data_IF_011411327002
#
_entry.id   IF_011411327002
#
_cell.length_a   1.000
_cell.length_b   1.000
_cell.length_c   1.000
_cell.angle_alpha   90.00
_cell.angle_beta   90.00
_cell.angle_gamma   90.00
#
_symmetry.space_group_name_H-M   'P 1'
#
loop_
_entity.id
_entity.type
_entity.pdbx_description
1 polymer ?
#
# COMPACT_ATOMS: atom_id res chain seq x y z
N UNK A 1 -9.51 -7.00 8.27
CA UNK A 1 -9.18 -6.47 6.57
C UNK A 1 -8.10 -5.73 6.85
N UNK A 2 -7.00 -5.54 6.05
CA UNK A 2 -6.06 -4.25 5.53
C UNK A 2 -6.12 -3.40 5.35
N UNK A 3 -5.88 -2.61 6.17
CA UNK A 3 -6.10 -0.92 5.32
C UNK A 3 -4.89 -0.82 4.19
N UNK A 4 -5.33 0.19 2.98
CA UNK A 4 -4.43 0.15 2.22
C UNK A 4 -3.87 1.89 2.75
N UNK A 5 -2.75 2.17 2.70
CA UNK A 5 -1.06 2.95 3.21
C UNK A 5 -2.00 4.54 2.95
N UNK A 6 -2.93 4.04 1.66
CA UNK A 6 -3.53 5.78 1.33
C UNK A 6 -4.76 5.44 2.80
N UNK A 7 -5.80 4.46 2.82
CA UNK A 7 -6.68 4.46 3.58
C UNK A 7 -6.41 5.04 4.71
N UNK A 8 -5.51 4.49 5.46
CA UNK A 8 -4.57 4.70 6.74
C UNK A 8 -4.14 6.89 6.79
N UNK A 9 -3.54 6.57 5.79
CA UNK A 9 -3.27 8.21 6.07
C UNK A 9 -4.71 8.95 6.07
N UNK A 10 -5.80 8.71 5.30
CA UNK A 10 -6.93 9.70 5.56
C UNK A 10 -7.28 9.22 7.28
N UNK A 11 -7.45 8.13 7.45
CA UNK A 11 -8.08 7.88 8.95
C UNK A 11 -7.25 8.90 9.61
N UNK A 12 -5.86 8.51 9.75
CA UNK A 12 -5.08 9.34 10.45
C UNK A 12 -5.34 10.54 10.62
N UNK A 13 -5.08 11.47 9.30
CA UNK A 13 -5.54 12.78 8.97
C UNK A 13 -7.15 13.07 9.70
N UNK A 14 -8.16 12.35 9.45
CA UNK A 14 -9.10 12.84 9.64
C UNK A 14 -9.36 12.46 11.84
N UNK A 15 -8.75 11.70 11.79
CA UNK A 15 -8.23 11.87 13.66
C UNK A 15 -7.76 13.20 14.09
N UNK A 16 -6.88 13.14 13.16
CA UNK A 16 -5.91 14.52 14.09
C UNK A 16 -6.88 15.97 14.00
N UNK A 17 -7.69 15.60 12.97
CA UNK A 17 -8.23 17.33 12.28
C UNK A 17 -9.68 17.73 13.24
N UNK A 18 -9.89 16.48 13.84
CA UNK A 18 -11.30 15.73 14.62
C UNK A 18 -11.45 16.79 15.68
N UNK A 19 -9.97 17.32 15.91
CA UNK A 19 -9.99 18.22 17.57
C UNK A 19 -10.60 19.46 17.27
N UNK A 20 -10.94 20.31 15.80
CA UNK A 20 -11.08 21.28 15.65
C UNK A 20 -10.49 22.41 15.69
N UNK A 21 -8.80 22.10 16.05
CA UNK A 21 -8.10 22.91 16.30
C UNK A 21 -7.28 23.31 15.18
N UNK A 22 -6.48 24.29 15.30
CA UNK A 22 -5.41 24.53 14.33
C UNK A 22 -4.31 23.84 14.21
N UNK A 23 -3.93 22.80 13.44
CA UNK A 23 -2.88 22.13 13.38
C UNK A 23 -1.72 22.43 12.33
N UNK A 24 -0.66 22.45 12.85
CA UNK A 24 0.60 22.88 11.84
C UNK A 24 0.86 21.84 10.59
N UNK A 25 0.99 22.02 9.41
CA UNK A 25 1.45 21.45 8.18
C UNK A 25 2.54 20.44 8.61
N UNK A 26 3.58 20.96 9.59
CA UNK A 26 4.55 20.25 9.64
C UNK A 26 4.43 19.25 10.81
N UNK A 27 3.64 19.36 11.84
CA UNK A 27 3.49 18.08 12.44
C UNK A 27 2.32 17.34 11.71
N UNK A 28 1.22 17.53 10.78
CA UNK A 28 0.52 16.60 10.39
C UNK A 28 1.58 15.63 9.42
N UNK A 29 2.44 16.46 8.68
CA UNK A 29 3.31 15.77 7.64
C UNK A 29 4.26 14.67 8.52
N UNK A 30 4.58 14.72 9.80
CA UNK A 30 5.29 14.10 10.47
C UNK A 30 4.43 12.95 11.05
N UNK A 31 3.39 13.41 11.33
CA UNK A 31 2.42 12.24 11.61
C UNK A 31 1.99 11.20 10.99
N UNK A 32 2.23 11.95 9.87
CA UNK A 32 1.45 10.99 8.28
C UNK A 32 2.50 10.43 7.81
N UNK A 33 3.71 10.87 8.10
CA UNK A 33 5.09 10.70 7.36
C UNK A 33 5.16 10.74 6.43
N UNK A 34 4.51 11.76 5.30
CA UNK A 34 4.49 12.19 4.47
C UNK A 34 5.02 13.61 3.51
N UNK A 35 5.50 13.99 2.59
CA UNK A 35 5.45 14.98 1.64
C UNK A 35 4.61 15.91 1.43
N UNK A 36 4.70 17.01 1.43
CA UNK A 36 3.92 18.59 1.38
C UNK A 36 2.86 18.08 0.23
N UNK A 37 3.28 17.68 -1.12
CA UNK A 37 2.29 17.31 -2.25
C UNK A 37 0.75 16.03 -2.02
N UNK A 38 1.45 15.49 -1.02
CA UNK A 38 0.93 14.20 -0.74
C UNK A 38 0.16 14.16 0.32
N UNK A 39 0.07 15.79 1.41
CA UNK A 39 -0.62 15.91 2.18
C UNK A 39 -1.74 16.69 1.40
N UNK A 40 -1.21 17.55 0.68
CA UNK A 40 -2.60 17.72 -0.01
C UNK A 40 -3.66 17.67 -0.91
N UNK A 41 -2.72 16.15 -1.36
CA UNK A 41 -3.58 15.23 -2.63
C UNK A 41 -4.95 14.40 -0.94
N UNK A 42 -4.24 14.12 0.01
CA UNK A 42 -4.85 14.07 1.26
C UNK A 42 -6.00 14.59 1.82
N UNK A 43 -5.55 15.96 1.92
CA UNK A 43 -6.95 16.83 2.48
C UNK A 43 -7.77 17.15 1.71
N UNK A 44 -7.57 16.73 0.20
CA UNK A 44 -8.49 17.01 -0.99
C UNK A 44 -9.18 16.03 -0.93
N UNK A 45 -8.85 14.77 -0.69
CA UNK A 45 -9.37 13.39 -0.62
C UNK A 45 -10.50 13.37 0.52
N UNK A 46 -9.96 13.26 2.11
CA UNK A 46 -10.73 14.27 3.26
C UNK A 46 -11.54 14.93 3.03
N UNK A 47 -12.08 16.38 2.19
CA UNK A 47 -13.05 16.95 1.36
C UNK A 47 -13.74 16.56 0.33
N UNK A 48 -13.28 15.41 -0.53
CA UNK A 48 -14.53 15.02 -1.61
C UNK A 48 -14.81 13.98 -0.95
N UNK A 49 -14.33 12.73 0.10
CA UNK A 49 -14.45 11.57 0.60
C UNK A 49 -15.61 11.70 1.68
N UNK A 50 -15.41 12.97 2.57
CA UNK A 50 -16.36 12.95 3.93
C UNK A 50 -16.76 14.47 4.01
N UNK A 51 -16.50 14.91 2.89
CA UNK A 51 -17.63 16.62 2.76
C UNK A 51 -17.21 17.43 4.01
N UNK A 52 -15.65 17.24 4.19
CA UNK A 52 -15.40 18.08 4.98
C UNK A 52 -14.39 19.02 4.70
N UNK A 53 -15.05 20.20 5.87
CA UNK A 53 -14.63 21.76 5.25
C UNK A 53 -13.31 22.04 6.48
N UNK A 54 -12.10 22.12 5.40
CA UNK A 54 -11.06 22.62 6.02
C UNK A 54 -10.34 23.56 5.60
N UNK A 55 -10.02 24.66 6.52
CA UNK A 55 -9.49 25.68 6.43
C UNK A 55 -8.52 25.49 6.57
N UNK A 56 -7.45 26.10 5.41
CA UNK A 56 -5.91 26.70 5.53
C UNK A 56 -5.87 28.04 6.04
N UNK A 57 -4.95 28.36 7.08
CA UNK A 57 -4.08 29.49 7.15
C UNK A 57 -3.17 29.83 6.91
N UNK A 58 -2.60 30.58 5.67
CA UNK A 58 -1.14 31.17 5.11
C UNK A 58 -0.04 31.50 6.58
N UNK A 59 -0.97 32.41 7.12
CA UNK A 59 -0.14 32.96 8.34
C UNK A 59 0.80 31.74 9.05
N UNK A 60 -0.27 31.42 9.50
CA UNK A 60 0.30 30.30 10.71
C UNK A 60 0.88 28.77 10.15
N UNK A 61 0.46 28.80 9.05
CA UNK A 61 0.65 27.46 8.15
C UNK A 61 0.22 26.13 8.44
N UNK A 62 -1.09 26.50 8.74
CA UNK A 62 -2.09 25.87 9.89
C UNK A 62 -3.18 25.37 9.03
N UNK A 63 -3.63 24.04 9.02
CA UNK A 63 -5.07 23.69 9.15
C UNK A 63 -6.20 23.32 10.20
N UNK A 64 -7.44 23.09 9.69
CA UNK A 64 -8.30 23.40 10.90
C UNK A 64 -9.97 22.46 9.92
N UNK A 65 -10.05 21.77 10.75
CA UNK A 65 -11.86 21.12 10.37
C UNK A 65 -12.65 22.24 11.01
N UNK A 66 -13.59 22.60 9.94
CA UNK A 66 -14.53 23.63 10.41
C UNK A 66 -15.56 22.97 10.61
N UNK A 67 -16.57 21.98 10.27
CA UNK A 67 -17.36 21.07 9.79
C UNK A 67 -16.92 19.96 8.99
N UNK A 68 -17.86 19.16 9.16
CA UNK A 68 -18.04 17.89 8.41
C UNK A 68 -19.31 17.54 8.73
N UNK A 69 -19.84 16.45 7.53
CA UNK A 69 -21.20 15.81 7.83
C UNK A 69 -21.30 14.33 7.48
N UNK A 70 -20.28 14.00 7.51
CA UNK A 70 -19.53 12.44 7.42
C UNK A 70 -18.81 12.03 8.65
N UNK A 71 -17.77 13.10 9.26
CA UNK A 71 -16.79 13.01 10.23
C UNK A 71 -17.58 12.68 11.70
N UNK A 72 -18.32 12.28 11.87
CA UNK A 72 -19.15 11.80 13.01
C UNK A 72 -18.41 11.01 14.11
N UNK A 73 -18.55 11.09 15.58
CA UNK A 73 -17.84 10.74 16.52
C UNK A 73 -17.87 9.11 16.56
N UNK A 74 -19.18 8.12 15.90
CA UNK A 74 -19.03 6.76 15.70
C UNK A 74 -18.58 6.73 14.43
N UNK A 75 -18.07 7.72 13.38
CA UNK A 75 -17.21 6.89 12.20
C UNK A 75 -15.51 7.54 12.37
N UNK A 76 -15.23 8.36 13.29
CA UNK A 76 -14.17 8.49 13.90
C UNK A 76 -13.60 7.40 14.88
N UNK A 77 -14.52 7.18 15.77
CA UNK A 77 -13.87 6.06 16.60
C UNK A 77 -13.79 4.60 15.65
N UNK A 78 -14.89 4.09 14.62
CA UNK A 78 -14.34 3.04 13.41
C UNK A 78 -12.93 3.48 12.80
N UNK A 79 -13.02 4.25 12.68
CA UNK A 79 -11.59 4.72 11.62
C UNK A 79 -10.30 4.42 12.62
N UNK A 80 -10.39 5.05 14.16
CA UNK A 80 -9.34 4.63 14.74
C UNK A 80 -9.56 2.92 15.50
N UNK A 81 -10.39 1.90 15.53
CA UNK A 81 -10.53 0.70 15.63
C UNK A 81 -10.10 -0.04 14.57
N UNK A 82 -10.31 0.67 13.25
CA UNK A 82 -9.60 -0.54 12.26
C UNK A 82 -8.12 0.31 12.15
N UNK A 83 -7.63 1.18 12.45
CA UNK A 83 -6.24 1.79 12.16
C UNK A 83 -5.74 1.03 13.42
N UNK A 84 -6.24 0.53 14.79
CA UNK A 84 -5.57 0.00 15.75
C UNK A 84 -5.50 -1.67 15.55
N UNK A 85 -6.48 -2.40 14.41
CA UNK A 85 -6.91 -3.31 14.01
C UNK A 85 -5.69 -4.05 12.60
N UNK A 86 -5.17 -2.84 12.38
CA UNK A 86 -4.76 -3.15 11.47
C UNK A 86 -3.35 -3.58 11.42
N UNK A 87 -3.06 -3.29 12.84
CA UNK A 87 -1.34 -3.18 13.05
C UNK A 87 -0.64 -2.01 12.33
N UNK A 88 -0.21 -1.05 13.34
CA UNK A 88 0.58 -0.07 13.06
C UNK A 88 1.58 -0.52 12.05
N UNK A 89 1.68 -0.21 10.86
CA UNK A 89 3.54 -0.30 10.18
C UNK A 89 4.50 0.87 11.45
N UNK A 90 5.06 -0.13 12.06
CA UNK A 90 5.92 0.89 13.16
C UNK A 90 6.13 2.32 12.33
N UNK A 91 6.24 2.97 12.68
CA UNK A 91 6.58 4.26 12.52
C UNK A 91 7.86 4.78 12.38
N UNK A 92 9.12 4.34 11.67
CA UNK A 92 10.23 4.11 11.59
C UNK A 92 10.88 3.46 10.35
N UNK A 93 10.48 2.43 9.54
CA UNK A 93 10.99 2.25 8.08
C UNK A 93 10.69 3.16 7.12
N UNK A 94 11.59 4.07 7.25
CA UNK A 94 11.72 4.66 6.08
C UNK A 94 11.55 3.53 4.67
N UNK A 95 10.48 3.59 3.76
CA UNK A 95 10.63 3.00 2.58
C UNK A 95 11.89 3.31 1.79
N UNK A 96 12.97 3.52 2.35
CA UNK A 96 13.93 4.53 1.59
C UNK A 96 14.47 3.93 0.33
N UNK A 97 13.68 2.84 0.05
CA UNK A 97 14.07 2.37 -1.23
C UNK A 97 12.72 1.87 -1.52
N UNK A 98 12.17 2.81 -2.58
CA UNK A 98 11.60 2.32 -3.64
C UNK A 98 12.44 2.28 -4.51
N UNK A 99 12.75 0.28 -5.43
CA UNK A 99 13.13 0.06 -6.40
C UNK A 99 12.36 0.23 -7.64
N UNK A 100 12.78 1.23 -8.20
CA UNK A 100 12.50 2.49 -8.95
C UNK A 100 12.45 0.98 -10.34
N UNK A 101 14.01 0.59 -10.20
CA UNK A 101 14.46 -0.76 -11.06
C UNK A 101 13.83 -2.26 -10.78
N UNK A 102 12.26 -1.88 -10.15
CA UNK A 102 11.13 -3.05 -10.20
C UNK A 102 11.19 -3.57 -11.61
N UNK A 103 11.54 -4.42 -12.27
CA UNK A 103 10.98 -5.66 -13.34
C UNK A 103 9.58 -5.31 -13.38
N UNK A 104 9.35 -4.38 -14.91
CA UNK A 104 7.55 -4.39 -15.09
C UNK A 104 7.16 -5.80 -15.40
N UNK A 105 6.27 -6.11 -14.60
CA UNK A 105 5.54 -7.11 -14.62
C UNK A 105 4.41 -6.88 -15.50
N UNK A 106 3.90 -7.89 -16.11
CA UNK A 106 2.53 -7.89 -16.76
C UNK A 106 1.58 -8.50 -16.14
N UNK A 107 0.14 -8.13 -16.00
CA UNK A 107 -0.58 -9.22 -15.71
C UNK A 107 -1.31 -10.54 -16.70
N UNK A 108 -1.45 -11.62 -16.30
CA UNK A 108 -1.37 -12.78 -16.97
C UNK A 108 -2.53 -13.34 -16.27
N UNK A 109 -3.34 -14.21 -16.78
CA UNK A 109 -4.56 -14.80 -16.80
C UNK A 109 -3.98 -16.37 -16.68
N UNK A 110 -3.78 -16.85 -15.76
CA UNK A 110 -3.60 -18.71 -15.82
C UNK A 110 -4.69 -19.49 -14.80
N UNK A 111 -4.83 -20.30 -15.86
CA UNK A 111 -5.98 -21.20 -15.01
C UNK A 111 -5.08 -22.02 -14.79
N UNK A 112 -5.22 -22.54 -12.93
CA UNK A 112 -4.40 -23.47 -12.43
C UNK A 112 -5.51 -24.14 -11.36
N UNK A 113 -4.97 -25.78 -11.06
CA UNK A 113 -5.99 -26.64 -10.36
C UNK A 113 -6.21 -25.88 -9.09
N UNK A 114 -6.87 -26.16 -8.04
CA UNK A 114 -6.64 -25.89 -6.99
C UNK A 114 -6.09 -26.43 -5.99
N UNK A 115 -5.95 -27.08 -6.16
CA UNK A 115 -4.67 -27.74 -5.24
C UNK A 115 -3.13 -27.33 -5.60
N UNK A 116 -2.74 -26.46 -6.75
CA UNK A 116 -1.92 -25.86 -6.66
C UNK A 116 -1.55 -24.83 -6.36
N UNK A 117 -2.92 -24.11 -6.56
CA UNK A 117 -3.14 -23.11 -5.31
C UNK A 117 -3.16 -22.66 -4.27
N UNK A 118 -3.65 -23.99 -3.53
CA UNK A 118 -2.87 -23.63 -1.90
C UNK A 118 -1.96 -24.15 -2.02
N UNK A 119 -1.03 -25.10 -2.35
CA UNK A 119 0.56 -25.04 -2.63
C UNK A 119 1.26 -23.43 -2.63
N UNK A 120 0.82 -22.83 -3.81
CA UNK A 120 1.15 -21.96 -3.87
C UNK A 120 0.58 -20.71 -2.85
N UNK A 121 -0.26 -20.48 -2.09
CA UNK A 121 -0.61 -20.21 -0.52
C UNK A 121 -0.08 -20.37 0.30
N UNK A 122 0.25 -21.30 0.96
CA UNK A 122 1.17 -21.85 2.06
C UNK A 122 2.67 -21.24 1.56
N UNK A 123 3.76 -21.55 0.24
CA UNK A 123 4.72 -21.01 0.45
C UNK A 123 5.07 -19.79 0.17
N UNK A 124 3.81 -19.02 -0.11
CA UNK A 124 4.04 -17.75 0.25
C UNK A 124 3.64 -16.90 1.26
N UNK A 125 3.41 -17.38 2.20
CA UNK A 125 3.15 -17.85 3.79
C UNK A 125 4.19 -17.85 4.26
N UNK A 126 5.04 -19.33 3.84
CA UNK A 126 6.09 -19.40 4.38
C UNK A 126 7.40 -19.13 4.27
N UNK A 127 7.19 -18.19 2.68
CA UNK A 127 8.71 -17.27 2.44
C UNK A 127 8.61 -15.84 2.81
N UNK A 128 6.62 -15.63 3.35
CA UNK A 128 6.87 -14.46 3.70
C UNK A 128 6.47 -13.20 2.21
N UNK A 129 6.32 -13.87 1.08
CA UNK A 129 6.29 -13.06 -0.08
C UNK A 129 5.04 -13.32 -0.80
N UNK A 130 5.07 -12.72 -1.56
CA UNK A 130 3.46 -12.93 -2.77
C UNK A 130 3.39 -14.18 -3.49
N UNK A 131 1.99 -14.82 -3.62
CA UNK A 131 1.69 -15.25 -4.71
C UNK A 131 2.05 -15.35 -5.92
N UNK A 132 2.50 -13.84 -6.52
CA UNK A 132 3.06 -13.33 -7.73
C UNK A 132 4.68 -13.92 -7.33
N UNK A 133 5.08 -13.29 -6.75
CA UNK A 133 6.69 -14.09 -6.52
C UNK A 133 6.72 -15.19 -6.10
N UNK A 134 6.39 -15.89 -5.99
CA UNK A 134 5.98 -17.70 -5.58
C UNK A 134 6.01 -18.04 -7.14
N UNK A 135 5.33 -17.85 -7.51
CA UNK A 135 5.18 -18.24 -9.43
C UNK A 135 6.28 -18.15 -9.82
N UNK A 136 6.64 -16.62 -9.84
CA UNK A 136 8.16 -16.12 -10.86
C UNK A 136 9.32 -17.08 -10.08
N UNK A 137 9.72 -17.14 -9.15
CA UNK A 137 10.18 -18.26 -8.35
C UNK A 137 10.51 -19.68 -8.91
N UNK A 138 8.77 -20.15 -9.00
CA UNK A 138 9.22 -21.68 -9.49
C UNK A 138 9.17 -21.58 -11.18
N UNK A 139 8.82 -20.85 -12.33
CA UNK A 139 9.01 -20.66 -13.06
C UNK A 139 10.45 -20.12 -13.52
N UNK A 140 10.70 -19.68 -12.83
CA UNK A 140 12.59 -19.59 -12.92
C UNK A 140 13.52 -20.69 -12.76
N UNK A 141 12.97 -21.25 -11.66
CA UNK A 141 13.44 -22.73 -11.41
C UNK A 141 13.51 -23.78 -12.47
N UNK A 142 12.17 -23.98 -12.81
CA UNK A 142 11.71 -24.87 -13.36
C UNK A 142 11.98 -24.47 -15.13
N UNK A 143 11.68 -23.69 -15.64
CA UNK A 143 12.49 -23.37 -17.02
C UNK A 143 13.86 -23.19 -17.40
N UNK A 144 14.82 -22.88 -16.83
CA UNK A 144 15.96 -23.41 -16.72
C UNK A 144 16.38 -25.21 -17.03
N UNK A 145 15.49 -25.60 -15.89
CA UNK A 145 15.53 -27.38 -15.56
C UNK A 145 15.38 -28.12 -17.75
N UNK A 146 13.67 -27.38 -17.52
CA UNK A 146 13.24 -27.72 -18.89
C UNK A 146 13.47 -27.42 -20.21
N UNK A 147 14.32 -26.32 -20.60
CA UNK A 147 15.17 -25.66 -21.80
C UNK A 147 16.10 -26.67 -21.66
N UNK A 148 16.91 -27.32 -20.68
CA UNK A 148 18.65 -28.20 -21.01
C UNK A 148 17.54 -29.64 -21.61
N UNK A 149 16.31 -29.99 -20.92
CA UNK A 149 15.65 -31.21 -21.60
C UNK A 149 15.30 -31.06 -22.79
N UNK A 150 14.09 -29.98 -23.41
CA UNK A 150 13.82 -29.93 -24.76
C UNK A 150 14.67 -29.85 -25.63
N UNK A 151 15.84 -29.20 -25.24
CA UNK A 151 17.03 -28.92 -26.44
C UNK A 151 17.38 -30.44 -26.68
N UNK A 152 17.48 -31.13 -27.71
CA UNK A 152 17.90 -32.32 -28.62
C UNK A 152 19.58 -32.05 -28.56
N UNK A 153 19.97 -33.09 -28.53
CA UNK A 153 21.72 -33.26 -28.29
C UNK A 153 22.19 -33.34 -29.89
N UNK A 154 21.37 -33.02 -31.08
CA UNK A 154 21.33 -33.22 -32.47
C UNK A 154 21.35 -32.61 -33.66
N UNK A 155 22.24 -31.06 -32.81
CA UNK A 155 22.51 -30.19 -33.85
C UNK A 155 24.08 -28.99 -33.51
N UNK A 156 24.68 -29.81 -32.55
CA UNK A 156 26.16 -29.53 -32.57
C UNK A 156 26.93 -30.66 -33.14
N UNK A 157 26.93 -30.97 -34.73
CA UNK A 157 27.76 -31.36 -35.27
C UNK A 157 27.22 -31.13 -36.74
N UNK A 158 28.21 -30.52 -37.86
CA UNK A 158 28.38 -29.99 -38.85
C UNK A 158 27.67 -28.79 -39.19
N UNK A 159 28.13 -27.62 -39.58
CA UNK A 159 29.79 -27.41 -40.24
C UNK A 159 30.27 -25.86 -40.10
#
# INVERSE_FOLDING_TARGET
>A
MQLSTRQARIFRLAILLSSRHPVSAKKIITQLACSEPTLTRALKELRDSYSADIKYSKATHTYQLIESTLLDKKALKWMNDVLTASGEPKSGDVVRQVSLDKEKKKSVSLSLRMSVLRRIDQLAILANTTRSDVVELLVDQHIAALSSSLIPKGQQAQK
#
